data_IF_489726626996
#
_entry.id   IF_489726626996
#
_cell.length_a   1.000
_cell.length_b   1.000
_cell.length_c   1.000
_cell.angle_alpha   90.00
_cell.angle_beta   90.00
_cell.angle_gamma   90.00
#
_symmetry.space_group_name_H-M   'P 1'
#
loop_
_entity.id
_entity.type
_entity.pdbx_description
1 polymer ?
#
# COMPACT_ATOMS: atom_id res chain seq x y z
N UNK A 1 -19.52 -10.69 20.67
CA UNK A 1 -18.69 -11.02 22.32
C UNK A 1 -19.18 -9.98 23.05
N UNK A 2 -19.19 -10.32 24.32
CA UNK A 2 -19.75 -9.30 25.57
C UNK A 2 -18.66 -9.18 26.58
N UNK A 3 -17.59 -8.41 26.59
CA UNK A 3 -16.29 -8.75 26.99
C UNK A 3 -17.12 -7.44 28.47
N UNK A 4 -17.15 -8.24 29.65
CA UNK A 4 -17.04 -7.73 31.08
C UNK A 4 -15.78 -7.62 31.89
N UNK A 5 -15.65 -6.50 32.47
CA UNK A 5 -14.86 -6.18 33.23
C UNK A 5 -15.41 -5.48 34.62
N UNK A 6 -14.49 -6.25 36.02
CA UNK A 6 -15.12 -5.97 37.62
C UNK A 6 -13.49 -5.99 37.83
N UNK A 7 -13.31 -4.41 37.97
CA UNK A 7 -12.59 -4.05 38.94
C UNK A 7 -12.93 -3.09 39.51
N UNK A 8 -14.28 -2.37 39.47
CA UNK A 8 -14.78 -1.71 40.13
C UNK A 8 -14.98 -0.26 39.65
N UNK A 9 -14.22 0.09 38.42
CA UNK A 9 -13.86 1.26 37.62
C UNK A 9 -14.43 0.90 36.33
N UNK A 10 -15.16 2.14 35.81
CA UNK A 10 -15.77 1.60 34.21
C UNK A 10 -14.97 2.09 33.39
N UNK A 11 -13.86 0.99 33.17
CA UNK A 11 -12.91 1.34 32.41
C UNK A 11 -13.23 1.41 30.44
N UNK A 12 -13.62 2.72 30.06
CA UNK A 12 -13.60 3.26 28.75
C UNK A 12 -12.52 4.06 28.54
N UNK A 13 -10.93 2.62 28.02
CA UNK A 13 -10.23 3.16 27.73
C UNK A 13 -10.48 3.09 26.45
N UNK A 14 -10.19 4.66 26.02
CA UNK A 14 -9.71 4.98 24.71
C UNK A 14 -8.27 5.37 24.38
N UNK A 15 -7.33 4.30 23.90
CA UNK A 15 -6.07 4.28 23.88
C UNK A 15 -5.69 5.52 22.66
N UNK A 16 -4.88 6.37 23.68
CA UNK A 16 -4.65 8.00 23.16
C UNK A 16 -4.01 7.92 21.42
N UNK A 17 -3.08 7.13 21.19
CA UNK A 17 -2.71 6.74 20.10
C UNK A 17 -2.98 6.14 19.40
N UNK A 18 -4.76 5.16 19.49
CA UNK A 18 -4.82 4.29 18.37
C UNK A 18 -6.57 4.96 18.63
N UNK A 19 -6.64 6.04 18.79
CA UNK A 19 -8.03 6.15 19.53
C UNK A 19 -8.54 7.17 18.16
N UNK A 20 -9.49 5.97 18.17
CA UNK A 20 -10.80 6.48 17.22
C UNK A 20 -12.01 6.51 18.12
N UNK A 21 -12.69 8.09 17.86
CA UNK A 21 -13.69 7.89 18.89
C UNK A 21 -14.53 7.10 18.91
N UNK A 22 -15.23 6.30 19.94
CA UNK A 22 -16.09 5.32 19.90
C UNK A 22 -15.80 3.86 20.02
N UNK A 23 -14.47 3.73 19.66
CA UNK A 23 -14.09 2.72 19.68
C UNK A 23 -12.75 2.33 20.95
N UNK A 24 -13.45 0.78 21.14
CA UNK A 24 -12.61 0.37 22.49
C UNK A 24 -11.52 -0.55 22.22
N UNK A 25 -10.36 -1.04 23.20
CA UNK A 25 -9.27 -1.93 23.02
C UNK A 25 -8.88 -2.50 24.10
N UNK A 26 -8.89 -3.81 23.86
CA UNK A 26 -8.45 -4.86 25.01
C UNK A 26 -7.62 -4.93 25.37
N UNK A 27 -7.07 -4.49 26.55
CA UNK A 27 -5.60 -4.68 27.25
C UNK A 27 -5.40 -3.95 28.63
N UNK A 28 -4.09 -4.07 28.79
CA UNK A 28 -4.01 -3.96 30.33
C UNK A 28 -2.82 -2.28 30.21
N UNK A 29 -3.56 -1.74 31.46
CA UNK A 29 -3.21 -0.14 31.27
C UNK A 29 -1.97 -0.32 31.45
N UNK A 30 -0.76 0.50 31.02
CA UNK A 30 0.69 0.51 31.50
C UNK A 30 1.22 2.38 31.13
N UNK A 31 1.41 3.20 32.67
CA UNK A 31 0.87 4.50 32.15
C UNK A 31 -0.16 4.88 31.48
N UNK A 32 -0.25 5.81 30.42
CA UNK A 32 -0.97 6.15 29.30
C UNK A 32 -1.38 5.49 27.92
N UNK A 33 -0.55 4.57 27.91
CA UNK A 33 -1.05 3.81 26.56
C UNK A 33 -1.92 2.27 27.25
N UNK A 34 -2.41 1.52 26.41
CA UNK A 34 -3.12 0.20 26.68
C UNK A 34 -2.33 -0.81 26.05
N UNK A 35 -2.03 -1.65 26.70
CA UNK A 35 -0.96 -2.51 26.44
C UNK A 35 -1.40 -4.00 26.23
N UNK A 36 -0.81 -4.85 25.34
CA UNK A 36 -1.18 -6.46 25.26
C UNK A 36 -1.25 -6.76 26.64
N UNK A 37 -2.35 -7.91 26.88
CA UNK A 37 -2.62 -8.87 28.01
C UNK A 37 -1.11 -9.81 28.54
N UNK A 38 -0.51 -10.10 29.11
CA UNK A 38 0.37 -11.15 29.43
C UNK A 38 -0.28 -12.10 29.03
N UNK A 39 0.23 -13.15 28.09
CA UNK A 39 -0.31 -14.56 27.96
C UNK A 39 -0.46 -14.97 29.13
N UNK A 40 0.17 -14.85 30.59
CA UNK A 40 -0.21 -15.62 31.74
C UNK A 40 -1.42 -14.98 32.26
N UNK A 41 -1.71 -14.13 32.15
CA UNK A 41 -2.90 -13.15 32.67
C UNK A 41 -4.01 -13.34 31.57
N UNK A 42 -4.46 -13.74 30.01
CA UNK A 42 -5.21 -13.91 29.31
C UNK A 42 -6.35 -14.98 30.40
N UNK A 43 -6.39 -15.61 30.96
CA UNK A 43 -7.58 -16.62 31.57
C UNK A 43 -7.91 -15.93 32.87
N UNK A 44 -7.00 -14.77 33.23
CA UNK A 44 -7.91 -14.02 34.18
C UNK A 44 -8.98 -12.81 34.12
N UNK A 45 -8.44 -12.51 32.25
CA UNK A 45 -9.19 -11.92 31.88
C UNK A 45 -10.28 -12.05 30.85
N UNK A 46 -9.70 -12.91 29.92
CA UNK A 46 -10.72 -13.29 28.92
C UNK A 46 -11.31 -15.05 29.25
N UNK A 47 -12.58 -14.76 29.42
CA UNK A 47 -13.40 -16.05 29.83
C UNK A 47 -14.03 -16.63 28.44
N UNK A 48 -13.73 -17.86 28.07
CA UNK A 48 -14.87 -18.56 27.50
C UNK A 48 -16.23 -18.23 27.39
N UNK A 49 -17.44 -18.44 26.55
CA UNK A 49 -18.56 -18.49 27.22
C UNK A 49 -18.60 -20.26 26.49
N UNK A 50 -19.89 -20.76 27.06
CA UNK A 50 -19.77 -21.94 26.67
C UNK A 50 -20.52 -22.15 25.41
N UNK A 51 -21.35 -20.87 24.95
CA UNK A 51 -22.01 -20.80 23.34
C UNK A 51 -20.94 -19.98 22.34
N UNK A 52 -20.26 -20.77 21.40
CA UNK A 52 -19.64 -20.57 20.19
C UNK A 52 -20.42 -19.87 18.87
N UNK A 53 -19.85 -18.51 18.48
CA UNK A 53 -20.68 -18.07 17.61
C UNK A 53 -19.42 -18.05 16.40
N UNK A 54 -19.50 -18.78 15.26
CA UNK A 54 -18.83 -18.12 13.63
C UNK A 54 -18.76 -16.76 13.95
N UNK A 55 -17.62 -16.39 13.74
CA UNK A 55 -17.10 -14.99 13.37
C UNK A 55 -17.90 -14.83 11.59
N UNK A 56 -18.11 -13.96 11.58
CA UNK A 56 -18.52 -14.07 9.76
C UNK A 56 -17.77 -12.54 9.20
N UNK A 57 -17.04 -12.85 8.14
CA UNK A 57 -16.19 -11.20 8.34
C UNK A 57 -17.22 -10.46 7.54
N UNK A 58 -17.00 -9.17 7.84
CA UNK A 58 -17.70 -8.40 6.87
C UNK A 58 -16.67 -8.35 5.21
N UNK A 59 -17.86 -8.75 4.23
CA UNK A 59 -16.81 -8.62 2.61
C UNK A 59 -17.22 -7.07 2.16
N UNK A 60 -16.09 -6.48 2.05
CA UNK A 60 -16.08 -5.37 1.68
C UNK A 60 -14.44 -5.26 0.68
N UNK A 61 -15.01 -3.98 -0.27
CA UNK A 61 -13.68 -3.67 -0.88
C UNK A 61 -13.01 -2.76 -0.33
N UNK A 62 -11.45 -2.45 -0.44
CA UNK A 62 -10.62 -1.42 0.36
C UNK A 62 -11.17 0.19 -0.20
N UNK A 63 -11.47 0.17 -1.38
CA UNK A 63 -11.93 1.53 -1.54
C UNK A 63 -13.04 2.14 -0.50
N UNK A 64 -14.17 0.60 -0.17
CA UNK A 64 -15.23 0.88 1.01
C UNK A 64 -14.47 1.12 1.82
N UNK A 65 -13.19 1.04 2.58
CA UNK A 65 -12.93 1.07 3.84
C UNK A 65 -13.16 2.36 4.58
N UNK A 66 -13.55 2.41 5.71
CA UNK A 66 -13.80 3.55 6.73
C UNK A 66 -13.25 2.97 8.07
N UNK A 67 -13.20 3.95 9.26
CA UNK A 67 -12.80 3.86 10.55
C UNK A 67 -13.66 2.99 11.01
N UNK A 68 -14.92 2.80 10.59
CA UNK A 68 -15.96 1.68 11.06
C UNK A 68 -15.41 0.55 11.32
N UNK A 69 -14.67 -0.11 9.78
CA UNK A 69 -14.18 -1.62 10.07
C UNK A 69 -12.80 -1.77 10.89
N UNK A 70 -12.70 -0.60 11.52
CA UNK A 70 -11.32 -0.76 12.41
C UNK A 70 -11.64 -1.66 13.51
N UNK A 71 -11.10 -2.65 13.94
CA UNK A 71 -10.89 -4.16 14.97
C UNK A 71 -12.17 -4.88 14.62
N UNK A 72 -12.64 -4.84 13.08
CA UNK A 72 -13.51 -6.03 12.61
C UNK A 72 -12.84 -6.69 12.21
N UNK A 73 -13.36 -7.99 11.54
CA UNK A 73 -12.54 -8.80 10.65
C UNK A 73 -13.45 -8.73 9.68
N UNK A 74 -12.43 -8.19 8.05
CA UNK A 74 -12.63 -8.08 6.63
C UNK A 74 -12.68 -9.06 6.54
N UNK A 75 -12.86 -9.55 4.69
CA UNK A 75 -12.80 -9.89 3.53
C UNK A 75 -12.88 -9.18 2.65
N UNK A 76 -12.14 -9.76 1.69
CA UNK A 76 -11.84 -9.35 0.16
C UNK A 76 -11.58 -10.61 -0.53
N UNK A 77 -12.86 -10.22 -0.92
CA UNK A 77 -13.24 -11.64 -1.88
C UNK A 77 -12.10 -11.90 -3.06
N UNK A 78 -11.58 -11.26 -3.62
CA UNK A 78 -10.46 -11.27 -4.56
C UNK A 78 -9.26 -10.59 -4.35
N UNK A 79 -7.90 -11.09 -3.51
CA UNK A 79 -6.89 -10.57 -3.93
C UNK A 79 -5.81 -11.22 -3.78
N UNK A 80 -4.34 -10.87 -3.71
CA UNK A 80 -3.28 -11.58 -3.77
C UNK A 80 -2.26 -10.90 -2.99
N UNK A 81 -0.67 -11.30 -3.39
CA UNK A 81 0.35 -10.67 -2.46
C UNK A 81 0.76 -9.88 -3.77
N UNK A 82 1.05 -8.22 -3.40
CA UNK A 82 1.98 -7.83 -4.72
C UNK A 82 3.35 -8.68 -4.95
N UNK A 83 3.41 -8.69 -6.14
CA UNK A 83 4.34 -9.45 -7.33
C UNK A 83 5.70 -9.18 -6.82
N UNK A 84 5.80 -7.98 -6.29
CA UNK A 84 7.53 -7.35 -5.07
C UNK A 84 7.74 -8.73 -4.09
N UNK A 85 6.94 -8.55 -3.23
CA UNK A 85 6.46 -9.27 -2.13
C UNK A 85 6.52 -11.16 -2.34
N UNK A 86 6.46 -11.84 -3.49
CA UNK A 86 6.51 -13.12 -3.64
C UNK A 86 7.67 -13.40 -3.71
N UNK A 87 7.69 -14.54 -2.27
CA UNK A 87 8.99 -15.60 -2.25
C UNK A 87 9.44 -15.35 -0.68
N UNK A 88 9.16 -13.75 0.09
CA UNK A 88 9.41 -13.82 0.88
C UNK A 88 8.07 -14.32 1.91
N UNK A 89 8.73 -14.13 3.24
CA UNK A 89 8.30 -14.92 4.12
C UNK A 89 7.02 -14.17 4.70
N UNK A 90 6.19 -14.38 6.11
CA UNK A 90 5.65 -13.76 6.45
C UNK A 90 5.59 -12.23 7.02
N UNK A 91 7.03 -12.64 8.16
CA UNK A 91 7.77 -11.85 9.13
C UNK A 91 9.11 -12.22 9.43
N UNK A 92 9.49 -13.55 8.59
CA UNK A 92 11.04 -13.74 8.18
C UNK A 92 11.85 -13.31 7.92
N UNK A 93 11.82 -12.00 7.04
CA UNK A 93 13.20 -11.43 6.29
C UNK A 93 14.34 -10.91 7.25
N UNK A 94 15.40 -10.79 7.11
CA UNK A 94 16.41 -10.21 7.58
C UNK A 94 16.08 -8.61 8.19
N UNK A 95 15.42 -7.93 7.63
CA UNK A 95 15.26 -6.21 7.78
C UNK A 95 13.52 -6.25 8.90
N UNK A 96 12.95 -7.51 8.79
CA UNK A 96 11.73 -7.57 9.74
C UNK A 96 11.99 -7.61 11.17
N UNK A 97 12.13 -6.30 11.94
CA UNK A 97 12.31 -6.16 13.50
C UNK A 97 10.93 -6.59 14.59
N UNK A 98 10.29 -6.26 14.44
CA UNK A 98 9.04 -6.23 15.11
C UNK A 98 8.17 -6.88 14.10
N UNK A 99 7.83 -6.13 13.16
CA UNK A 99 7.14 -6.82 12.10
C UNK A 99 7.55 -6.93 11.16
N UNK A 100 7.24 -7.67 10.09
CA UNK A 100 7.07 -8.41 8.84
C UNK A 100 6.00 -7.42 7.95
N UNK A 101 5.85 -6.85 6.99
CA UNK A 101 5.18 -6.11 6.30
C UNK A 101 5.29 -6.59 4.86
N UNK A 102 4.26 -7.28 4.09
CA UNK A 102 3.55 -7.80 2.76
C UNK A 102 2.60 -6.77 2.45
N UNK A 103 2.66 -6.94 0.81
CA UNK A 103 1.64 -6.05 0.51
C UNK A 103 0.22 -6.84 0.04
N UNK A 104 -0.77 -6.81 0.17
CA UNK A 104 -2.10 -7.00 -0.13
C UNK A 104 -2.42 -6.28 -1.39
N UNK A 105 -2.39 -6.81 -2.61
CA UNK A 105 -3.29 -6.19 -3.56
C UNK A 105 -4.67 -7.04 -3.91
N UNK A 106 -5.66 -5.80 -4.13
CA UNK A 106 -7.11 -6.31 -4.23
C UNK A 106 -7.61 -5.80 -5.65
N UNK A 107 -7.77 -7.27 -6.50
CA UNK A 107 -8.07 -7.91 -7.47
C UNK A 107 -9.91 -7.09 -7.97
N UNK A 108 -9.61 -5.87 -9.10
CA UNK A 108 -10.56 -5.31 -9.65
C UNK A 108 -10.57 -3.84 -9.25
N UNK A 109 -9.93 -3.46 -7.92
CA UNK A 109 -10.00 -2.24 -7.43
C UNK A 109 -8.23 -1.55 -7.88
N UNK A 110 -7.73 -2.47 -7.58
CA UNK A 110 -6.20 -2.12 -7.74
C UNK A 110 -5.64 -1.26 -6.96
N UNK A 111 -6.42 -1.63 -5.48
CA UNK A 111 -6.14 -0.75 -4.18
C UNK A 111 -4.88 -2.06 -3.33
N UNK A 112 -4.16 -1.11 -2.17
CA UNK A 112 -3.53 -2.19 -1.51
C UNK A 112 -3.89 -2.11 -0.42
N UNK A 113 -3.11 -2.87 0.64
CA UNK A 113 -2.92 -2.42 2.14
C UNK A 113 -1.71 -3.73 2.04
N UNK A 114 -1.06 -2.90 3.69
CA UNK A 114 -0.11 -4.07 4.21
C UNK A 114 -0.83 -4.73 5.22
N UNK A 115 -0.25 -5.81 5.03
CA UNK A 115 -0.36 -7.07 5.59
C UNK A 115 0.76 -6.91 6.59
N UNK A 116 0.25 -7.03 7.63
CA UNK A 116 1.34 -6.53 9.30
C UNK A 116 1.29 -7.96 9.71
N UNK A 117 2.69 -8.58 10.10
CA UNK A 117 2.48 -10.07 10.48
C UNK A 117 3.67 -9.79 12.27
N UNK A 118 3.56 -10.05 12.57
CA UNK A 118 4.76 -9.76 13.90
C UNK A 118 5.82 -11.13 13.51
N UNK A 119 6.96 -10.60 13.90
CA UNK A 119 8.31 -11.56 14.11
C UNK A 119 7.99 -12.15 14.85
N UNK A 120 7.11 -12.49 16.36
CA UNK A 120 6.62 -13.37 17.28
C UNK A 120 5.77 -14.39 16.59
N UNK A 121 5.15 -13.80 15.48
CA UNK A 121 3.88 -15.15 15.15
C UNK A 121 4.97 -16.95 14.70
N UNK A 122 4.21 -17.89 15.18
CA UNK A 122 4.48 -18.90 14.67
C UNK A 122 4.77 -19.26 13.27
N UNK A 123 3.88 -18.72 12.55
CA UNK A 123 3.92 -18.87 10.96
C UNK A 123 5.27 -17.71 10.44
N UNK A 124 5.47 -16.39 11.24
CA UNK A 124 6.22 -15.58 10.38
C UNK A 124 7.46 -16.10 9.43
N UNK A 125 7.92 -17.48 9.64
CA UNK A 125 9.21 -17.76 8.44
C UNK A 125 8.33 -18.88 7.10
N UNK A 126 6.89 -18.77 7.26
CA UNK A 126 6.26 -19.51 5.92
C UNK A 126 6.35 -18.33 4.87
N UNK A 127 6.68 -18.83 3.86
CA UNK A 127 6.24 -18.41 2.94
C UNK A 127 5.01 -18.02 2.14
N UNK A 128 5.45 -16.45 1.80
CA UNK A 128 2.91 -15.94 1.44
C UNK A 128 3.27 -16.65 0.07
N UNK A 129 1.64 -17.23 0.48
CA UNK A 129 1.12 -17.66 -0.91
C UNK A 129 1.69 -17.00 -2.17
N UNK A 130 1.45 -17.34 -3.28
CA UNK A 130 1.85 -16.87 -4.66
C UNK A 130 0.45 -16.55 -5.67
N UNK A 131 -0.67 -17.33 -5.31
CA UNK A 131 -1.96 -17.31 -5.99
C UNK A 131 -2.47 -16.17 -5.73
N UNK A 132 -4.12 -15.92 -6.13
CA UNK A 132 -4.66 -15.17 -5.46
C UNK A 132 -6.06 -16.17 -4.94
N UNK A 133 -7.20 -15.18 -4.30
CA UNK A 133 -8.25 -15.51 -3.78
C UNK A 133 -8.91 -15.15 -3.04
N UNK A 134 -9.45 -15.62 -1.79
CA UNK A 134 -10.19 -15.08 -0.61
C UNK A 134 -8.82 -14.56 0.58
N UNK A 135 -9.24 -13.21 0.36
CA UNK A 135 -8.39 -12.97 1.78
C UNK A 135 -9.17 -12.33 2.85
N UNK A 136 -8.89 -13.01 4.46
CA UNK A 136 -9.49 -12.33 5.46
C UNK A 136 -8.46 -11.55 6.75
N UNK A 137 -8.69 -10.51 7.11
CA UNK A 137 -7.87 -10.23 8.14
C UNK A 137 -8.56 -9.44 9.39
N UNK A 138 -7.93 -8.90 10.41
CA UNK A 138 -8.56 -7.94 11.42
C UNK A 138 -7.95 -6.75 10.91
N UNK A 139 -8.97 -5.61 10.28
CA UNK A 139 -8.06 -4.27 10.35
C UNK A 139 -7.91 -3.75 11.26
N UNK A 140 -6.62 -3.78 11.14
CA UNK A 140 -6.15 -2.21 12.63
C UNK A 140 -5.61 -0.96 11.74
N UNK A 141 -4.57 -0.50 12.63
CA UNK A 141 -3.58 0.37 12.08
C UNK A 141 -2.77 0.11 12.62
N UNK A 142 -1.14 0.67 12.24
CA UNK A 142 0.00 0.71 12.64
C UNK A 142 0.44 0.75 13.67
N UNK A 143 1.41 0.46 14.42
CA UNK A 143 1.52 1.25 15.86
C UNK A 143 1.58 2.52 16.23
N UNK A 144 1.99 3.60 14.95
CA UNK A 144 2.23 4.79 15.32
C UNK A 144 0.65 5.81 14.61
N UNK A 145 -0.67 4.63 14.20
CA UNK A 145 -1.84 5.18 13.72
C UNK A 145 -2.07 6.09 12.77
N UNK A 146 -1.02 5.84 11.88
CA UNK A 146 -0.81 6.51 10.83
C UNK A 146 -1.45 6.37 9.34
N UNK A 147 -1.17 4.70 9.43
CA UNK A 147 -1.92 3.87 8.13
C UNK A 147 -2.48 2.59 8.69
N UNK A 148 -3.64 2.30 8.11
CA UNK A 148 -4.33 1.18 8.39
C UNK A 148 -3.33 -0.26 7.36
N UNK A 149 -3.82 -1.44 8.61
CA UNK A 149 -3.06 -2.37 8.31
C UNK A 149 -3.57 -3.49 8.45
N UNK A 150 -3.69 -4.94 7.52
CA UNK A 150 -4.60 -6.01 7.75
C UNK A 150 -3.76 -6.56 8.66
N UNK A 151 -4.16 -7.43 9.36
CA UNK A 151 -3.35 -8.88 10.83
C UNK A 151 -4.12 -9.62 10.41
N UNK A 152 -3.28 -11.15 10.56
CA UNK A 152 -3.85 -12.49 9.98
C UNK A 152 -3.96 -13.38 11.17
N UNK A 153 -4.25 -13.95 11.72
CA UNK A 153 -4.14 -15.29 12.84
C UNK A 153 -3.26 -15.78 12.15
N UNK A 154 -3.97 -16.68 11.16
CA UNK A 154 -2.84 -17.94 10.51
C UNK A 154 -3.31 -17.79 8.84
N UNK A 155 -2.17 -18.57 8.37
CA UNK A 155 -1.73 -18.42 6.99
C UNK A 155 -3.08 -19.02 6.27
N UNK A 156 -3.84 -19.67 6.76
CA UNK A 156 -5.15 -19.79 6.17
C UNK A 156 -6.11 -18.50 5.77
N UNK A 157 -5.70 -17.58 6.24
CA UNK A 157 -6.86 -16.34 6.14
C UNK A 157 -6.59 -15.84 4.64
N UNK A 158 -5.42 -16.41 4.21
CA UNK A 158 -4.86 -16.01 2.57
C UNK A 158 -5.52 -17.43 2.11
N UNK A 159 -6.63 -17.37 1.63
CA UNK A 159 -7.04 -18.73 0.81
C UNK A 159 -6.75 -18.38 -0.64
N UNK A 160 -5.55 -18.10 -1.22
CA UNK A 160 -5.08 -17.52 -2.26
C UNK A 160 -4.38 -19.20 -3.16
N UNK A 161 -5.96 -20.07 -3.16
CA UNK A 161 -5.57 -21.50 -4.14
C UNK A 161 -5.36 -21.17 -5.92
N UNK A 162 -6.25 -20.07 -6.23
CA UNK A 162 -6.28 -20.08 -7.51
C UNK A 162 -4.64 -19.40 -7.76
N UNK A 163 -4.22 -20.45 -9.14
CA UNK A 163 -3.18 -20.34 -10.01
C UNK A 163 -3.18 -18.94 -11.04
N UNK A 164 -4.42 -17.99 -11.37
CA UNK A 164 -4.01 -17.06 -12.14
C UNK A 164 -4.06 -16.04 -11.24
N UNK A 165 -3.38 -15.06 -11.18
CA UNK A 165 -3.06 -13.50 -10.89
C UNK A 165 -3.62 -12.55 -11.39
N UNK A 166 -3.63 -11.66 -10.49
CA UNK A 166 -4.36 -10.55 -11.58
C UNK A 166 -3.65 -9.18 -11.27
N UNK A 167 -2.27 -10.09 -11.37
CA UNK A 167 -1.36 -8.60 -12.12
C UNK A 167 -1.90 -7.39 -12.69
N UNK A 168 -1.71 -6.35 -12.71
CA UNK A 168 -1.91 -4.95 -13.86
C UNK A 168 -0.80 -5.98 -15.07
N UNK A 169 -1.52 -6.10 -15.80
CA UNK A 169 -0.78 -6.09 -17.22
C UNK A 169 0.43 -5.44 -17.83
N UNK A 170 1.47 -6.15 -17.10
CA UNK A 170 2.84 -5.45 -16.90
C UNK A 170 3.29 -5.64 -18.83
N UNK A 171 3.22 -4.40 -19.03
CA UNK A 171 3.98 -4.20 -20.87
C UNK A 171 5.40 -4.52 -20.43
N UNK A 172 5.90 -5.49 -20.76
CA UNK A 172 7.13 -6.13 -21.15
C UNK A 172 7.74 -5.26 -21.89
N UNK A 173 8.31 -4.22 -21.03
CA UNK A 173 9.00 -3.25 -21.93
C UNK A 173 10.48 -4.62 -21.65
N UNK A 174 10.71 -4.96 -23.31
CA UNK A 174 11.53 -5.87 -22.82
C UNK A 174 12.12 -6.33 -24.29
N UNK A 175 12.72 -7.69 -23.81
CA UNK A 175 13.81 -8.75 -24.63
C UNK A 175 13.15 -8.44 -26.12
N UNK A 176 12.62 -7.85 -26.64
CA UNK A 176 11.97 -8.28 -27.63
C UNK A 176 11.18 -6.79 -28.46
N UNK A 177 11.36 -5.53 -27.69
CA UNK A 177 11.20 -4.00 -28.28
C UNK A 177 12.57 -3.93 -29.45
N UNK A 178 12.29 -4.41 -30.37
CA UNK A 178 12.68 -3.88 -31.78
C UNK A 178 12.34 -2.45 -31.81
N UNK A 179 12.98 -1.45 -31.07
CA UNK A 179 12.67 -0.12 -31.04
C UNK A 179 12.72 0.57 -32.70
N UNK A 180 11.56 0.77 -33.35
CA UNK A 180 11.32 1.35 -34.06
C UNK A 180 12.50 2.38 -34.65
N UNK A 181 12.67 2.23 -36.36
CA UNK A 181 13.82 2.91 -36.84
C UNK A 181 13.63 4.51 -36.87
N UNK A 182 12.65 4.84 -36.61
CA UNK A 182 12.43 6.00 -36.35
C UNK A 182 11.93 6.77 -35.17
N UNK A 183 12.39 7.60 -34.17
CA UNK A 183 12.30 8.30 -33.15
C UNK A 183 11.42 9.29 -33.36
N UNK A 184 9.72 9.51 -33.19
CA UNK A 184 9.09 10.59 -32.52
C UNK A 184 8.94 11.14 -32.00
N UNK A 185 9.34 11.00 -30.69
CA UNK A 185 9.89 12.00 -29.33
C UNK A 185 11.29 11.52 -28.85
N UNK A 186 12.03 12.28 -28.43
CA UNK A 186 13.00 11.93 -27.44
C UNK A 186 13.13 12.91 -26.14
N UNK A 187 13.20 12.63 -24.69
CA UNK A 187 13.45 14.12 -24.14
C UNK A 187 14.79 13.02 -23.20
N UNK A 188 15.36 13.11 -23.04
CA UNK A 188 16.99 12.98 -21.95
C UNK A 188 17.01 13.89 -20.56
N UNK A 189 16.54 14.70 -20.96
CA UNK A 189 16.40 15.84 -19.46
C UNK A 189 17.82 16.48 -19.13
N UNK A 190 18.58 16.55 -20.18
CA UNK A 190 20.51 17.03 -19.97
C UNK A 190 19.94 18.47 -19.90
N UNK A 191 19.00 18.83 -20.53
CA UNK A 191 19.12 20.65 -20.90
C UNK A 191 18.10 20.99 -19.75
N UNK A 192 17.39 20.23 -19.33
CA UNK A 192 15.84 21.07 -17.79
C UNK A 192 17.02 21.41 -16.76
N UNK A 193 17.29 22.60 -16.58
CA UNK A 193 18.21 22.80 -15.60
C UNK A 193 17.38 23.71 -14.22
N UNK A 194 15.84 23.60 -14.67
CA UNK A 194 14.77 24.51 -14.09
C UNK A 194 13.61 23.82 -13.98
N UNK A 195 12.75 24.34 -12.68
CA UNK A 195 11.25 24.02 -13.68
C UNK A 195 10.68 24.46 -14.57
N UNK A 196 11.40 26.03 -14.82
CA UNK A 196 10.74 26.62 -16.04
C UNK A 196 11.27 25.66 -17.04
N UNK A 197 12.13 24.94 -17.37
CA UNK A 197 12.59 24.66 -18.41
C UNK A 197 11.67 23.62 -18.97
N UNK A 198 11.14 23.05 -17.75
CA UNK A 198 9.79 21.67 -18.29
C UNK A 198 9.25 22.21 -18.81
N UNK A 199 8.30 23.37 -18.50
CA UNK A 199 7.11 24.04 -19.13
C UNK A 199 8.14 24.78 -20.63
N UNK A 200 9.12 25.15 -20.55
CA UNK A 200 9.71 25.75 -21.93
C UNK A 200 9.77 24.96 -22.78
N UNK A 201 10.32 23.69 -22.51
CA UNK A 201 10.29 21.77 -23.49
C UNK A 201 9.03 21.58 -23.64
N UNK A 202 7.63 22.63 -23.53
CA UNK A 202 6.39 21.89 -24.03
C UNK A 202 6.11 20.47 -23.09
N UNK A 203 6.36 20.53 -21.83
CA UNK A 203 5.94 19.74 -20.58
C UNK A 203 4.90 19.91 -20.05
N UNK A 204 3.59 19.73 -19.64
CA UNK A 204 2.78 19.74 -18.67
C UNK A 204 3.10 20.07 -17.23
N UNK A 205 3.70 20.43 -16.42
CA UNK A 205 3.85 20.04 -14.88
C UNK A 205 3.44 20.35 -13.81
N UNK A 206 1.91 19.74 -13.76
CA UNK A 206 1.00 20.33 -13.10
C UNK A 206 0.79 19.42 -11.32
N UNK A 207 0.20 20.03 -9.96
CA UNK A 207 -0.02 19.75 -9.32
C UNK A 207 -1.87 19.78 -9.41
N UNK A 208 -2.81 18.69 -9.14
CA UNK A 208 -3.99 18.86 -9.55
C UNK A 208 -4.80 18.97 -8.28
N UNK A 209 -3.92 19.02 -6.96
CA UNK A 209 -4.52 18.82 -5.79
C UNK A 209 -4.71 20.73 -5.36
N UNK A 210 -3.73 21.29 -6.53
CA UNK A 210 -3.76 23.00 -5.79
C UNK A 210 -2.29 22.97 -5.11
N UNK A 211 -1.50 22.05 -5.00
CA UNK A 211 -0.39 21.93 -4.01
C UNK A 211 0.93 22.89 -5.08
N UNK A 212 1.98 22.73 -3.71
CA UNK A 212 3.45 23.62 -5.10
C UNK A 212 3.93 22.21 -5.57
N UNK A 213 4.27 21.21 -5.05
CA UNK A 213 5.13 20.33 -5.15
C UNK A 213 4.61 19.89 -6.49
N UNK A 214 5.63 20.12 -7.39
CA UNK A 214 5.86 19.46 -8.76
C UNK A 214 7.09 18.88 -9.03
N UNK A 215 7.30 18.45 -10.33
CA UNK A 215 8.64 17.91 -10.90
C UNK A 215 9.80 18.72 -10.93
N UNK A 216 10.83 18.50 -10.60
CA UNK A 216 11.76 19.20 -10.48
C UNK A 216 13.23 18.96 -11.04
N UNK A 217 14.31 19.70 -11.72
CA UNK A 217 15.25 19.01 -12.32
C UNK A 217 16.64 18.63 -11.27
N UNK A 218 16.98 18.18 -11.43
CA UNK A 218 18.30 16.91 -10.55
C UNK A 218 19.34 16.56 -11.12
N UNK A 219 20.56 16.18 -10.72
CA UNK A 219 21.70 16.04 -11.27
C UNK A 219 22.22 15.49 -10.50
N UNK A 220 22.90 13.73 -10.66
CA UNK A 220 23.68 13.11 -10.14
C UNK A 220 24.83 12.70 -10.74
N UNK A 221 26.01 12.15 -10.67
CA UNK A 221 26.86 11.68 -11.59
C UNK A 221 27.16 12.50 -12.49
N UNK A 222 26.56 13.05 -13.27
CA UNK A 222 26.75 13.59 -14.54
C UNK A 222 25.51 13.45 -15.51
N UNK A 223 24.59 12.91 -15.09
CA UNK A 223 22.92 12.87 -15.58
C UNK A 223 22.28 13.30 -14.93
N UNK A 224 21.25 14.05 -15.88
CA UNK A 224 20.62 15.00 -15.26
C UNK A 224 18.60 14.31 -15.70
N UNK A 225 18.27 14.65 -14.71
CA UNK A 225 16.83 14.05 -14.46
C UNK A 225 15.68 14.73 -13.86
N UNK A 226 14.39 14.32 -14.01
CA UNK A 226 12.90 15.16 -13.61
C UNK A 226 12.83 14.12 -12.23
N UNK A 227 12.57 14.21 -10.62
CA UNK A 227 12.35 14.02 -10.21
C UNK A 227 11.22 14.62 -9.00
N UNK A 228 10.53 13.82 -8.62
CA UNK A 228 8.93 14.35 -7.93
C UNK A 228 8.99 13.56 -6.39
N UNK A 229 8.96 14.22 -5.77
CA UNK A 229 9.17 13.70 -3.82
C UNK A 229 7.98 14.66 -3.23
N UNK A 230 7.53 13.75 -2.04
CA UNK A 230 6.31 14.28 -1.11
C UNK A 230 7.36 14.32 -0.07
N UNK A 231 8.56 14.14 0.22
CA UNK A 231 9.26 14.30 1.65
C UNK A 231 9.31 15.69 1.31
N UNK A 232 8.77 16.14 3.36
CA UNK A 232 8.23 17.53 3.60
C UNK A 232 7.68 18.02 2.52
N UNK A 233 6.49 17.56 1.78
CA UNK A 233 5.82 18.81 1.04
C UNK A 233 4.63 19.07 1.97
N UNK A 234 4.43 18.15 3.09
CA UNK A 234 3.02 18.49 3.74
C UNK A 234 1.88 18.87 3.26
N UNK A 235 1.75 17.87 2.07
CA UNK A 235 0.29 17.91 0.69
C UNK A 235 0.10 16.48 1.23
N UNK A 236 -1.11 16.53 1.26
CA UNK A 236 -2.07 15.25 1.54
C UNK A 236 -3.12 15.40 0.59
N UNK A 237 -3.77 14.64 -0.34
CA UNK A 237 -2.96 14.02 -0.96
C UNK A 237 -2.06 14.88 -1.94
N UNK A 238 -0.86 13.98 -2.23
CA UNK A 238 0.19 14.87 -3.57
C UNK A 238 -0.22 13.82 -4.87
N UNK A 239 -0.46 14.71 -5.34
CA UNK A 239 -1.36 14.25 -6.90
C UNK A 239 -0.24 15.39 -8.41
N UNK A 240 1.01 14.43 -8.74
CA UNK A 240 1.31 15.61 -9.83
C UNK A 240 1.61 15.02 -11.09
N UNK A 241 1.39 15.31 -12.23
CA UNK A 241 1.13 15.14 -13.44
C UNK A 241 2.35 15.60 -14.30
N UNK A 242 3.26 14.90 -15.09
CA UNK A 242 4.24 15.55 -15.74
C UNK A 242 3.25 15.05 -17.29
N UNK A 243 3.08 15.84 -17.95
CA UNK A 243 2.52 15.20 -19.01
C UNK A 243 3.60 16.17 -20.58
N UNK A 244 3.64 15.11 -21.38
CA UNK A 244 4.57 15.02 -22.54
C UNK A 244 3.94 15.95 -23.59
N UNK A 245 4.71 17.15 -24.47
CA UNK A 245 4.09 17.68 -25.36
C UNK A 245 3.13 16.74 -26.22
N UNK A 246 2.28 16.72 -27.13
CA UNK A 246 1.66 16.34 -28.49
C UNK A 246 2.46 15.38 -28.71
N UNK A 247 1.80 14.02 -29.00
CA UNK A 247 2.83 13.76 -30.22
C UNK A 247 2.09 12.94 -30.89
N UNK A 248 2.36 13.13 -32.23
CA UNK A 248 1.59 13.02 -33.54
C UNK A 248 2.00 11.19 -34.09
N UNK A 249 0.50 10.78 -34.01
CA UNK A 249 1.16 9.05 -33.67
C UNK A 249 -0.25 8.95 -35.14
N UNK A 250 -0.80 9.64 -35.88
CA UNK A 250 -1.31 9.82 -36.87
C UNK A 250 -0.13 9.38 -38.32
N UNK A 251 -0.83 8.00 -38.86
CA UNK A 251 0.05 7.24 -40.16
C UNK A 251 1.13 6.42 -39.39
N UNK A 252 1.34 6.12 -37.99
CA UNK A 252 2.47 4.99 -37.72
C UNK A 252 1.42 3.86 -36.92
N UNK A 253 1.97 3.04 -36.86
CA UNK A 253 1.76 1.54 -36.32
C UNK A 253 2.47 1.15 -35.54
N UNK A 254 2.32 0.10 -34.20
CA UNK A 254 3.37 -0.48 -33.42
C UNK A 254 4.27 0.49 -32.45
N UNK A 255 3.58 1.81 -32.10
CA UNK A 255 4.62 2.19 -31.26
C UNK A 255 5.36 2.25 -30.24
N UNK A 256 5.98 2.21 -29.96
CA UNK A 256 6.66 1.87 -28.37
C UNK A 256 6.76 3.74 -27.44
N UNK A 257 6.78 3.18 -25.98
CA UNK A 257 7.43 4.31 -25.53
C UNK A 257 7.95 3.73 -24.38
N UNK A 258 9.59 3.82 -24.36
CA UNK A 258 10.26 3.41 -23.58
C UNK A 258 10.75 4.71 -22.32
N UNK A 259 11.36 4.42 -21.25
CA UNK A 259 11.63 5.75 -20.31
C UNK A 259 12.21 4.52 -18.97
N UNK A 260 13.46 5.33 -18.56
CA UNK A 260 13.97 5.05 -16.78
C UNK A 260 13.56 5.60 -16.23
N UNK A 261 13.05 4.77 -15.25
CA UNK A 261 12.79 5.39 -13.53
C UNK A 261 13.88 4.94 -12.62
N UNK A 262 14.12 5.35 -11.28
CA UNK A 262 14.51 5.37 -10.38
C UNK A 262 13.64 5.80 -9.24
N UNK A 263 13.31 4.66 -8.29
CA UNK A 263 12.76 4.84 -7.30
C UNK A 263 14.18 5.14 -5.92
N UNK A 264 13.74 6.43 -5.50
CA UNK A 264 14.70 6.50 -4.13
C UNK A 264 14.56 6.01 -3.00
N UNK A 265 13.02 6.44 -2.94
CA UNK A 265 12.22 6.19 -1.18
C UNK A 265 10.98 6.22 -1.59
N UNK A 266 10.63 4.42 -1.14
CA UNK A 266 9.26 3.75 -1.95
C UNK A 266 8.65 3.68 -0.83
N UNK A 267 7.38 3.88 -0.53
CA UNK A 267 6.37 3.49 -0.10
C UNK A 267 5.25 2.75 -0.60
N UNK A 268 5.29 2.18 -2.15
CA UNK A 268 4.12 1.67 -2.45
C UNK A 268 4.20 2.66 -3.90
N UNK A 269 3.05 2.31 -4.79
CA UNK A 269 3.26 2.96 -6.15
C UNK A 269 2.71 4.18 -6.63
N UNK A 270 4.14 4.64 -6.34
CA UNK A 270 4.30 6.08 -6.33
C UNK A 270 4.28 6.79 -8.16
N UNK A 271 4.45 5.62 -8.63
CA UNK A 271 4.20 6.50 -10.49
C UNK A 271 3.36 5.68 -11.03
N UNK A 272 2.41 6.21 -11.55
CA UNK A 272 1.53 5.53 -12.92
C UNK A 272 1.80 6.52 -14.53
N UNK A 273 1.63 5.32 -15.33
CA UNK A 273 1.78 6.20 -16.73
C UNK A 273 0.57 5.92 -17.54
N UNK A 274 -0.21 7.14 -17.77
CA UNK A 274 -1.40 6.94 -18.89
C UNK A 274 -0.66 7.32 -20.37
N UNK A 275 -1.94 7.17 -21.47
CA UNK A 275 -1.79 7.52 -22.67
C UNK A 275 -3.43 8.08 -22.79
N UNK A 276 -3.08 9.13 -23.60
CA UNK A 276 -4.94 10.19 -23.56
C UNK A 276 -4.57 10.63 -25.28
N UNK A 277 -5.56 10.33 -25.73
CA UNK A 277 -6.02 10.71 -27.37
C UNK A 277 -6.87 12.32 -27.11
N UNK A 278 -7.00 12.86 -26.03
CA UNK A 278 -8.32 13.56 -26.05
C UNK A 278 -7.98 14.76 -24.29
N UNK A 279 -6.18 14.76 -24.40
CA UNK A 279 -6.06 15.43 -23.27
C UNK A 279 -6.08 16.74 -23.48
N UNK A 280 -6.42 17.67 -22.99
CA UNK A 280 -6.28 19.36 -23.21
C UNK A 280 -6.41 20.43 -21.80
#
# INVERSE_FOLDING_TARGET
MTVSYDDGESANYINPTNSIPGKYVLGVLSGDQVDDIPSTSVDKHIFRSATVSTIVPNSIELSAITGDHINTMIQLNSAQIEKTDLGKTFAGESNDEFDGFRTIFECGTEKTIPLQTSTFASFKSNVVPSGSGVFKAVLSKDYRSEFLVAIVNAPSDLDFTNTERCDPPVLECGENAVGGSVVLFEEDFENITSANDITDAGWTNVNVNGGSTLYSSRSFSGNRYVQISAFRSNETPLETWLVTPEIDLDGTTDEELTFETNTGYDNGNALSTYVSSDYN
#
